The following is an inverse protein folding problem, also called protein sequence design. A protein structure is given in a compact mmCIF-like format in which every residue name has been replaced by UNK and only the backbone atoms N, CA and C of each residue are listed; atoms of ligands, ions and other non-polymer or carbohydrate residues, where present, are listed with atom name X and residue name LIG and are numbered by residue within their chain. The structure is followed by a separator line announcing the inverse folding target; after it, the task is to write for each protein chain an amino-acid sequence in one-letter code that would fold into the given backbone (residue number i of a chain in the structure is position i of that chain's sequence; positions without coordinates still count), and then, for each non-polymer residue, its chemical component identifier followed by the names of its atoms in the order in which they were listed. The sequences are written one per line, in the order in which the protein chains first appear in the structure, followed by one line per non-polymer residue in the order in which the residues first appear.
data_IF_567813545857
#
_entry.id   IF_567813545857
#
_cell.length_a   1.000
_cell.length_b   1.000
_cell.length_c   1.000
_cell.angle_alpha   90.00
_cell.angle_beta   90.00
_cell.angle_gamma   90.00
#
_symmetry.space_group_name_H-M   'P 1'
#
loop_
_entity.id
_entity.type
_entity.pdbx_description
1 polymer ?
#
# COMPACT_ATOMS: atom_id res chain seq x y z
N UNK A 1 -43.29 22.65 14.48
CA UNK A 1 -41.91 22.61 14.39
C UNK A 1 -41.91 23.31 13.06
N UNK A 2 -41.47 24.78 13.28
CA UNK A 2 -41.50 25.08 11.50
C UNK A 2 -40.16 24.35 10.66
N UNK A 3 -40.70 24.48 9.55
CA UNK A 3 -40.32 23.67 8.30
C UNK A 3 -38.72 24.04 8.21
N UNK A 4 -38.16 25.02 8.29
CA UNK A 4 -36.57 25.42 8.46
C UNK A 4 -35.93 25.13 9.14
N UNK A 5 -36.60 24.83 10.27
CA UNK A 5 -35.47 23.95 11.29
C UNK A 5 -35.44 22.84 10.88
N UNK A 6 -35.93 22.20 10.16
CA UNK A 6 -35.91 20.56 10.08
C UNK A 6 -34.87 20.24 8.70
N UNK A 7 -35.09 21.62 7.73
CA UNK A 7 -33.56 21.36 6.56
C UNK A 7 -32.63 21.98 7.00
N UNK A 8 -32.33 22.55 7.86
CA UNK A 8 -30.96 22.62 9.00
C UNK A 8 -30.78 21.75 9.49
N UNK A 9 -31.61 21.17 10.03
CA UNK A 9 -30.82 19.68 10.74
C UNK A 9 -30.65 18.80 9.81
N UNK A 10 -31.39 18.39 8.76
CA UNK A 10 -31.02 17.76 7.84
C UNK A 10 -29.51 17.70 7.14
N UNK A 11 -29.17 18.95 6.70
CA UNK A 11 -28.08 19.58 5.57
C UNK A 11 -26.74 19.30 6.88
N UNK A 12 -26.97 19.23 8.28
CA UNK A 12 -26.03 19.38 9.39
C UNK A 12 -25.42 17.61 9.05
N UNK A 13 -27.10 17.08 9.20
CA UNK A 13 -26.18 15.19 9.81
C UNK A 13 -25.43 15.34 7.89
N UNK A 14 -25.69 15.28 7.14
CA UNK A 14 -25.48 15.18 5.34
C UNK A 14 -23.70 15.36 5.73
N UNK A 15 -23.41 16.81 6.35
CA UNK A 15 -21.98 17.76 6.31
C UNK A 15 -21.11 16.47 7.07
N UNK A 16 -21.89 16.09 8.47
CA UNK A 16 -21.15 15.36 9.17
C UNK A 16 -20.67 13.74 8.81
N UNK A 17 -21.58 13.35 7.80
CA UNK A 17 -21.38 12.28 7.21
C UNK A 17 -19.85 12.09 6.19
N UNK A 18 -20.05 13.56 5.38
CA UNK A 18 -18.75 13.64 4.49
C UNK A 18 -17.15 13.65 4.95
N UNK A 19 -17.13 14.13 6.34
CA UNK A 19 -16.22 14.01 7.26
C UNK A 19 -15.38 13.27 7.86
N UNK A 20 -16.27 12.16 7.78
CA UNK A 20 -15.69 10.59 8.06
C UNK A 20 -16.10 9.67 6.75
N UNK A 21 -15.53 10.04 5.82
CA UNK A 21 -15.81 8.99 4.82
C UNK A 21 -14.18 8.38 4.72
N UNK A 22 -14.37 7.47 6.10
CA UNK A 22 -13.29 6.66 5.99
C UNK A 22 -12.78 5.88 5.09
N UNK A 23 -11.87 6.38 4.32
CA UNK A 23 -11.16 5.41 2.86
C UNK A 23 -10.92 4.14 3.07
N UNK A 24 -12.30 3.26 2.58
CA UNK A 24 -11.64 1.85 2.40
C UNK A 24 -11.79 1.46 1.04
N UNK A 25 -10.59 0.55 0.92
CA UNK A 25 -10.12 0.24 -0.53
C UNK A 25 -10.58 -1.76 -0.60
N UNK A 26 -10.97 -1.08 -1.97
CA UNK A 26 -11.68 -2.87 -2.09
C UNK A 26 -10.68 -3.87 -2.82
N UNK A 27 -10.39 -5.18 -2.58
CA UNK A 27 -9.63 -5.92 -3.37
C UNK A 27 -9.90 -5.62 -4.75
N UNK A 28 -10.77 -5.82 -5.64
CA UNK A 28 -10.67 -5.48 -6.59
C UNK A 28 -10.79 -4.29 -7.31
N UNK A 29 -10.42 -3.41 -6.58
CA UNK A 29 -9.42 -1.93 -6.73
C UNK A 29 -8.54 -2.46 -6.90
N UNK A 30 -7.72 -2.40 -5.98
CA UNK A 30 -6.34 -3.41 -6.06
C UNK A 30 -6.17 -4.07 -7.48
N UNK A 31 -6.55 -5.18 -7.69
CA UNK A 31 -6.72 -5.78 -8.69
C UNK A 31 -6.94 -5.65 -10.19
N UNK A 32 -7.60 -4.08 -10.16
CA UNK A 32 -8.08 -3.69 -11.62
C UNK A 32 -6.92 -3.38 -11.68
N UNK A 33 -5.36 -3.47 -11.77
CA UNK A 33 -4.43 -2.15 -12.25
C UNK A 33 -3.30 -3.04 -11.69
N UNK A 34 -2.18 -2.66 -12.71
CA UNK A 34 -0.85 -2.55 -12.40
C UNK A 34 -0.37 -1.37 -11.27
N UNK A 35 0.48 -0.90 -10.75
CA UNK A 35 0.72 -0.27 -9.86
C UNK A 35 2.62 0.23 -10.01
N UNK A 36 2.49 1.38 -9.95
CA UNK A 36 4.25 1.94 -9.82
C UNK A 36 4.14 2.49 -8.27
N UNK A 37 5.43 2.37 -7.60
CA UNK A 37 5.82 3.12 -6.85
C UNK A 37 6.40 4.37 -6.83
N UNK A 38 5.79 5.33 -6.36
CA UNK A 38 6.91 6.54 -6.74
C UNK A 38 7.83 6.84 -5.39
N UNK A 39 9.37 6.53 -5.92
CA UNK A 39 10.51 6.79 -5.11
C UNK A 39 10.75 8.40 -5.34
N UNK A 40 10.60 9.40 -4.19
CA UNK A 40 11.38 10.73 -3.52
C UNK A 40 12.47 10.13 -3.95
N UNK A 41 13.24 11.24 -4.11
CA UNK A 41 14.71 11.25 -4.25
C UNK A 41 16.00 10.24 -4.85
N UNK A 42 15.19 9.91 -5.93
CA UNK A 42 16.16 9.23 -6.61
C UNK A 42 17.48 9.79 -7.08
N UNK A 43 18.24 9.39 -7.12
CA UNK A 43 19.69 10.60 -7.98
C UNK A 43 19.43 10.34 -9.19
N UNK A 44 20.16 11.21 -9.53
CA UNK A 44 20.34 11.38 -11.20
C UNK A 44 21.10 10.54 -11.26
N UNK A 45 20.73 9.71 -12.50
CA UNK A 45 21.34 8.73 -13.36
C UNK A 45 21.24 6.77 -12.72
N UNK A 46 20.23 7.27 -11.55
CA UNK A 46 19.14 5.71 -11.02
C UNK A 46 18.11 5.71 -12.30
N UNK A 47 17.90 4.77 -12.52
CA UNK A 47 16.15 4.56 -13.14
C UNK A 47 15.56 2.99 -12.63
N UNK A 48 15.91 3.11 -11.47
CA UNK A 48 14.65 2.35 -10.62
C UNK A 48 13.14 2.52 -11.00
N UNK A 49 12.73 1.24 -11.47
CA UNK A 49 11.22 1.38 -11.75
C UNK A 49 10.51 0.00 -10.46
N UNK A 50 9.57 -0.02 -10.15
CA UNK A 50 9.05 -0.48 -9.32
C UNK A 50 7.76 -0.69 -9.70
N UNK A 51 6.94 -2.18 -10.46
CA UNK A 51 6.09 -2.11 -10.57
C UNK A 51 4.79 -3.05 -9.51
N UNK A 52 4.04 -3.10 -8.96
CA UNK A 52 2.93 -4.02 -8.67
C UNK A 52 1.80 -4.41 -9.35
N UNK A 53 1.40 -5.36 -8.77
CA UNK A 53 0.88 -6.16 -9.38
C UNK A 53 -0.26 -7.03 -8.28
N UNK A 54 -1.34 -7.41 -7.91
CA UNK A 54 -2.30 -8.50 -6.84
C UNK A 54 -2.73 -8.74 -7.57
N UNK A 55 -3.37 -10.30 -6.77
CA UNK A 55 -4.17 -11.45 -7.01
C UNK A 55 -4.85 -10.92 -5.62
N UNK A 56 -6.15 -12.00 -5.58
CA UNK A 56 -6.44 -12.17 -4.32
C UNK A 56 -5.74 -12.73 -2.77
N UNK A 57 -4.11 -12.94 -3.04
CA UNK A 57 -3.74 -13.25 -1.76
C UNK A 57 -2.26 -12.56 -1.81
N UNK A 58 -2.02 -12.47 -3.12
CA UNK A 58 -0.69 -11.83 -3.09
C UNK A 58 -0.60 -10.98 -3.75
N UNK A 59 0.83 -9.78 -3.54
CA UNK A 59 1.19 -8.59 -3.69
C UNK A 59 2.52 -9.37 -4.90
N UNK A 60 2.22 -9.25 -6.21
CA UNK A 60 3.81 -9.28 -6.33
C UNK A 60 4.33 -7.59 -7.27
N UNK A 61 5.68 -7.71 -6.95
CA UNK A 61 6.58 -6.78 -7.09
C UNK A 61 7.57 -7.37 -7.94
N UNK A 62 8.25 -6.02 -8.92
CA UNK A 62 8.61 -6.17 -10.39
C UNK A 62 9.52 -5.43 -9.92
N UNK A 63 10.73 -4.69 -9.76
CA UNK A 63 11.87 -3.65 -9.49
C UNK A 63 12.81 -3.95 -10.73
N UNK A 64 12.90 -3.48 -11.51
CA UNK A 64 13.88 -2.97 -12.45
C UNK A 64 14.61 -1.80 -12.08
N UNK A 65 16.18 -2.81 -11.52
CA UNK A 65 17.33 -1.88 -11.73
C UNK A 65 18.43 -1.86 -12.68
N UNK A 66 18.38 -0.38 -13.13
CA UNK A 66 19.36 0.14 -14.05
C UNK A 66 20.01 1.52 -13.85
N UNK A 67 21.32 0.83 -13.16
CA UNK A 67 22.55 1.98 -12.98
C UNK A 67 23.86 1.72 -12.89
N UNK A 68 25.06 2.58 -12.70
CA UNK A 68 26.66 1.43 -12.99
C UNK A 68 26.62 1.59 -11.75
N UNK A 69 27.20 0.21 -11.38
CA UNK A 69 28.18 0.12 -10.06
C UNK A 69 29.52 0.58 -10.03
N UNK A 70 29.63 1.74 -9.26
CA UNK A 70 31.03 2.12 -9.10
C UNK A 70 32.36 1.15 -8.33
N UNK A 71 32.04 0.64 -7.41
CA UNK A 71 32.96 -0.79 -7.34
C UNK A 71 33.13 -1.85 -7.62
N UNK A 72 32.11 -2.33 -8.71
CA UNK A 72 32.53 -3.33 -9.89
C UNK A 72 33.09 -2.74 -11.27
N UNK A 73 32.71 -1.72 -11.32
CA UNK A 73 33.12 -0.95 -12.89
C UNK A 73 31.77 -1.27 -13.81
N UNK A 74 30.47 -1.99 -13.22
CA UNK A 74 29.76 -2.58 -14.72
C UNK A 74 28.10 -1.88 -14.37
N UNK A 75 28.18 -2.52 -15.71
CA UNK A 75 26.05 -1.45 -15.28
C UNK A 75 25.68 -2.67 -15.11
N UNK A 76 24.65 -2.48 -14.19
CA UNK A 76 23.59 -3.45 -13.50
C UNK A 76 22.11 -3.09 -14.01
N UNK A 77 21.94 -4.35 -14.96
CA UNK A 77 20.51 -4.50 -15.36
C UNK A 77 19.93 -5.73 -15.34
N UNK A 78 19.22 -5.39 -14.06
CA UNK A 78 18.38 -6.90 -13.81
C UNK A 78 16.84 -6.66 -13.34
N UNK A 79 16.16 -7.23 -13.30
CA UNK A 79 14.61 -7.03 -12.11
C UNK A 79 14.77 -8.00 -11.06
N UNK A 80 14.29 -7.80 -10.28
CA UNK A 80 14.40 -7.73 -8.44
C UNK A 80 13.18 -8.43 -8.91
N UNK A 81 12.38 -9.65 -8.72
CA UNK A 81 10.84 -10.45 -8.00
C UNK A 81 10.99 -10.66 -6.79
N UNK A 82 9.83 -10.01 -5.90
CA UNK A 82 9.28 -10.29 -4.59
C UNK A 82 7.86 -10.33 -4.78
N UNK A 83 7.19 -11.08 -3.75
CA UNK A 83 6.30 -11.97 -3.70
C UNK A 83 5.71 -11.30 -1.92
N UNK A 84 4.93 -10.90 -1.76
CA UNK A 84 4.01 -10.23 -0.37
C UNK A 84 3.06 -11.11 -0.29
N UNK A 85 2.50 -12.10 0.55
CA UNK A 85 1.66 -12.15 0.85
C UNK A 85 0.54 -11.31 1.62
N UNK A 86 -0.73 -11.18 1.47
CA UNK A 86 -1.12 -9.86 2.22
C UNK A 86 -2.84 -9.81 2.35
N UNK A 87 -3.33 -9.21 3.17
CA UNK A 87 -5.02 -9.08 3.72
C UNK A 87 -5.03 -7.77 3.77
N UNK A 88 -6.41 -7.50 4.12
CA UNK A 88 -7.14 -6.58 4.35
C UNK A 88 -8.03 -6.48 5.34
N UNK A 89 -8.30 -4.86 6.27
CA UNK A 89 -8.55 -5.20 7.86
C UNK A 89 -9.13 -4.05 7.78
N UNK A 90 -9.97 -3.99 8.76
CA UNK A 90 -10.82 -2.60 9.46
C UNK A 90 -9.95 -2.44 11.07
N UNK A 91 -9.30 -2.88 11.14
CA UNK A 91 -8.28 -3.06 12.33
C UNK A 91 -7.07 -3.22 11.88
N UNK A 92 -6.01 -2.28 12.91
CA UNK A 92 -4.89 -2.84 13.14
C UNK A 92 -4.77 -3.88 13.79
N UNK A 93 -4.15 -4.72 13.32
CA UNK A 93 -3.50 -6.45 14.01
C UNK A 93 -2.20 -5.78 14.63
N UNK A 94 -1.94 -6.68 15.72
CA UNK A 94 -1.03 -6.41 16.65
C UNK A 94 0.16 -7.50 15.98
N UNK A 95 -0.05 -8.22 15.12
CA UNK A 95 0.64 -9.30 15.04
C UNK A 95 -0.08 -9.75 13.14
N UNK A 96 0.98 -10.48 11.99
CA UNK A 96 0.26 -10.77 10.84
C UNK A 96 -0.24 -12.20 11.43
N UNK A 97 -1.86 -11.76 10.88
CA UNK A 97 -2.47 -13.51 10.63
C UNK A 97 -2.39 -14.33 9.40
N UNK A 98 -1.69 -14.99 8.98
CA UNK A 98 -1.77 -15.96 7.91
C UNK A 98 -3.42 -16.25 7.58
N UNK A 99 -4.29 -16.96 8.48
CA UNK A 99 -5.35 -16.80 8.47
C UNK A 99 -6.25 -15.98 7.66
N UNK A 100 -6.27 -14.88 7.69
CA UNK A 100 -7.15 -13.62 7.13
C UNK A 100 -6.67 -13.75 5.63
N UNK A 101 -5.66 -14.01 5.06
CA UNK A 101 -5.03 -13.99 3.67
C UNK A 101 -6.34 -14.26 2.53
N UNK A 102 -6.65 -13.31 1.78
CA UNK A 102 -7.50 -13.31 0.72
C UNK A 102 -9.15 -13.54 1.04
N UNK A 103 -9.35 -14.00 3.01
CA UNK A 103 -10.86 -13.27 2.97
C UNK A 103 -11.39 -12.14 2.98
N UNK A 104 -10.92 -11.31 3.50
CA UNK A 104 -11.39 -9.87 3.58
C UNK A 104 -11.42 -9.40 1.71
N UNK A 105 -12.33 -8.52 1.29
CA UNK A 105 -12.43 -8.31 0.48
C UNK A 105 -12.63 -6.56 -0.30
N UNK A 106 -12.44 -5.94 1.51
CA UNK A 106 -12.23 -4.54 1.40
C UNK A 106 -11.65 -4.52 2.85
N UNK A 107 -10.65 -3.21 3.01
CA UNK A 107 -10.83 -2.91 4.29
C UNK A 107 -9.64 -1.66 4.25
N UNK A 108 -9.71 -0.99 5.44
CA UNK A 108 -9.00 -0.03 5.70
C UNK A 108 -7.25 0.40 6.15
N UNK A 109 -6.91 -0.60 6.23
CA UNK A 109 -5.93 -1.26 6.28
C UNK A 109 -5.56 -2.57 5.33
N UNK A 110 -3.98 -2.47 4.96
CA UNK A 110 -3.15 -3.29 4.15
C UNK A 110 -2.27 -4.05 4.91
N UNK A 111 -2.26 -5.39 5.26
CA UNK A 111 -0.64 -5.90 5.78
C UNK A 111 0.26 -6.90 4.61
N UNK A 112 1.24 -6.43 4.61
CA UNK A 112 2.08 -7.48 3.73
C UNK A 112 2.99 -8.26 4.87
N UNK A 113 3.63 -9.66 3.97
CA UNK A 113 4.29 -9.79 4.67
C UNK A 113 5.11 -11.16 3.78
N UNK A 114 6.35 -11.06 3.84
CA UNK A 114 7.32 -11.67 3.24
C UNK A 114 7.17 -13.16 2.62
N UNK A 115 7.35 -13.17 1.20
CA UNK A 115 7.21 -14.71 0.95
C UNK A 115 8.58 -15.31 0.11
N UNK A 116 9.39 -14.39 -0.68
CA UNK A 116 10.13 -14.66 -1.23
C UNK A 116 11.46 -14.13 -1.51
N UNK A 117 11.31 -12.88 -0.65
CA UNK A 117 12.56 -12.24 -0.77
C UNK A 117 13.67 -12.96 0.61
N UNK A 118 14.55 -13.19 -0.32
CA UNK A 118 15.82 -13.46 1.08
C UNK A 118 16.90 -12.53 1.35
N UNK A 119 16.05 -11.03 1.33
CA UNK A 119 16.52 -10.31 1.87
C UNK A 119 15.77 -9.23 3.16
N UNK A 120 14.12 -9.49 3.06
CA UNK A 120 13.45 -9.32 4.00
C UNK A 120 13.48 -10.23 5.14
N UNK A 121 12.94 -10.15 6.26
CA UNK A 121 12.91 -11.24 7.45
C UNK A 121 11.94 -11.89 6.83
N UNK A 122 11.89 -13.37 6.75
CA UNK A 122 10.68 -14.57 6.65
C UNK A 122 9.73 -14.29 7.26
N UNK A 123 9.83 -13.66 8.51
CA UNK A 123 8.70 -13.48 9.32
C UNK A 123 8.26 -12.09 9.63
N UNK A 124 9.01 -11.02 8.34
CA UNK A 124 8.95 -9.54 8.53
C UNK A 124 7.31 -9.39 8.15
N UNK A 125 6.56 -8.48 8.38
CA UNK A 125 5.49 -7.97 7.97
C UNK A 125 5.35 -6.26 8.57
N UNK A 126 4.49 -5.39 7.62
CA UNK A 126 4.25 -3.83 7.48
C UNK A 126 2.30 -3.78 7.55
N UNK A 127 2.05 -3.46 7.97
CA UNK A 127 0.41 -2.54 7.95
C UNK A 127 0.80 -1.61 7.87
N UNK A 128 -0.35 -0.77 6.58
CA UNK A 128 -0.45 0.34 5.90
C UNK A 128 -1.68 0.41 6.36
N UNK A 129 -2.11 1.90 6.66
CA UNK A 129 -3.27 2.60 6.22
C UNK A 129 -3.28 3.22 4.90
N UNK A 130 -4.59 3.00 4.66
CA UNK A 130 -5.31 3.17 3.26
C UNK A 130 -5.75 5.04 3.75
N UNK A 131 -4.54 6.12 3.30
CA UNK A 131 -5.50 7.17 3.81
C UNK A 131 -5.68 8.09 2.43
N UNK A 132 -5.31 7.28 1.09
CA UNK A 132 -5.83 8.25 0.17
C UNK A 132 -6.26 6.91 -0.84
N UNK A 133 -7.28 6.84 -1.68
CA UNK A 133 -7.74 6.45 -2.74
C UNK A 133 -8.53 6.89 -3.95
N UNK A 134 -8.16 6.64 -4.85
CA UNK A 134 -8.65 7.33 -6.24
C UNK A 134 -8.55 6.64 -7.63
N UNK A 135 -9.24 6.38 -8.42
CA UNK A 135 -8.44 5.35 -9.86
C UNK A 135 -7.24 5.59 -10.31
N UNK A 136 -6.13 6.30 -10.02
CA UNK A 136 -4.93 6.60 -10.30
C UNK A 136 -4.27 6.51 -9.25
N UNK A 137 -4.64 6.81 -8.19
CA UNK A 137 -3.82 6.79 -6.62
C UNK A 137 -3.96 5.82 -5.91
N UNK A 138 -3.12 5.51 -4.84
CA UNK A 138 -3.53 4.82 -3.70
C UNK A 138 -2.15 5.41 -2.73
N UNK A 139 -2.98 6.09 -1.31
CA UNK A 139 -1.46 6.51 -0.52
C UNK A 139 -1.83 5.59 0.42
N UNK A 140 -0.89 4.76 0.78
CA UNK A 140 -0.17 4.20 1.86
C UNK A 140 0.42 4.78 2.91
N UNK A 141 0.07 4.99 4.30
CA UNK A 141 0.87 5.62 5.32
C UNK A 141 1.22 3.75 6.50
N UNK A 142 2.50 4.26 6.69
CA UNK A 142 2.97 3.18 7.70
C UNK A 142 2.17 3.09 9.11
N UNK A 143 1.85 2.45 9.50
CA UNK A 143 1.06 2.06 10.79
C UNK A 143 1.98 1.59 11.90
N UNK A 144 2.45 -0.05 11.10
CA UNK A 144 2.69 -0.85 12.10
C UNK A 144 4.01 -1.78 11.26
N UNK A 145 4.73 -2.19 11.90
CA UNK A 145 5.78 -3.20 11.08
C UNK A 145 6.37 -4.09 12.64
N UNK A 146 7.41 -5.22 12.00
CA UNK A 146 7.60 -6.18 12.74
C UNK A 146 8.97 -5.50 14.07
N UNK A 147 8.48 -5.72 15.19
CA UNK A 147 9.88 -5.07 15.87
C UNK A 147 11.20 -5.52 15.30
N UNK A 148 12.09 -4.91 15.82
CA UNK A 148 13.20 -4.72 15.55
C UNK A 148 13.96 -4.34 13.79
N UNK A 149 12.50 -4.09 12.98
CA UNK A 149 13.18 -4.10 11.35
C UNK A 149 12.95 -2.66 11.81
N UNK A 150 14.09 -1.68 10.46
CA UNK A 150 14.71 -0.57 10.30
C UNK A 150 13.64 0.22 9.60
N UNK A 151 11.92 0.69 10.22
CA UNK A 151 11.39 1.34 9.26
C UNK A 151 10.88 2.65 10.59
N UNK A 152 9.96 3.69 9.49
CA UNK A 152 8.82 4.40 10.14
C UNK A 152 7.97 4.59 10.03
N UNK A 153 7.06 4.24 11.44
CA UNK A 153 5.62 5.22 11.27
C UNK A 153 5.36 6.22 10.64
N UNK A 154 4.07 6.27 9.86
CA UNK A 154 3.91 7.75 9.37
C UNK A 154 4.54 7.76 7.73
N UNK A 155 5.93 6.91 7.55
CA UNK A 155 6.08 7.14 6.04
C UNK A 155 4.99 6.88 4.59
N UNK A 156 5.17 7.29 3.95
CA UNK A 156 4.18 7.31 3.02
C UNK A 156 4.72 6.55 1.72
N UNK A 157 3.42 5.14 1.59
CA UNK A 157 4.01 4.51 -0.04
C UNK A 157 2.98 5.05 -0.99
N UNK A 158 3.46 5.62 -1.72
CA UNK A 158 2.40 6.21 -3.21
C UNK A 158 2.64 5.22 -4.20
N UNK A 159 1.11 4.55 -4.37
CA UNK A 159 0.95 3.81 -5.83
C UNK A 159 0.46 4.53 -6.74
N UNK A 160 0.66 4.81 -7.84
CA UNK A 160 0.59 5.20 -9.38
C UNK A 160 -0.19 3.94 -10.22
N UNK A 161 -1.37 4.54 -10.56
CA UNK A 161 -2.12 3.67 -11.88
C UNK A 161 -0.60 3.51 -12.81
N UNK A 162 -0.41 2.38 -13.18
CA UNK A 162 0.59 2.24 -14.67
C UNK A 162 -0.43 2.35 -15.60
N UNK A 163 -0.13 3.67 -16.34
CA UNK A 163 -0.71 3.59 -17.79
C UNK A 163 -0.26 2.64 -19.03
#
# INVERSE_FOLDING_TARGET
MPLNKIVAIIVCIFCIQTMNAQTTLSINFLKSAKWMIIKEGVEEGTKDTTVISFDNKKMYTSTHYHFFHPIRKEVVDKTLKIDHAYYLSDVILGNYDATKVGKATNGKYITFHNVTSKYEDPNGYSTFEITRSSNSEIVLTLCSFTPGEFDQVGRELILKKKQ
#
